data_IF_731418346813
#
_entry.id   IF_731418346813
#
_cell.length_a   1.000
_cell.length_b   1.000
_cell.length_c   1.000
_cell.angle_alpha   90.00
_cell.angle_beta   90.00
_cell.angle_gamma   90.00
#
_symmetry.space_group_name_H-M   'P 1'
#
loop_
_entity.id
_entity.type
_entity.pdbx_description
1 polymer ?
#
# COMPACT_ATOMS: atom_id res chain seq x y z
N UNK A 1 -10.83 11.92 0.62
CA UNK A 1 -9.72 12.98 0.28
C UNK A 1 -10.56 14.26 -0.04
N UNK A 2 -11.66 14.39 -0.61
CA UNK A 2 -12.96 15.74 -0.63
C UNK A 2 -13.16 16.16 0.52
N UNK A 3 -12.69 15.47 1.42
CA UNK A 3 -13.34 16.10 2.85
C UNK A 3 -12.83 17.21 2.98
N UNK A 4 -11.07 17.24 3.13
CA UNK A 4 -10.47 18.18 4.01
C UNK A 4 -10.73 19.93 3.35
N UNK A 5 -11.08 19.73 2.04
CA UNK A 5 -12.02 21.40 1.72
C UNK A 5 -11.03 22.53 1.64
N UNK A 6 -11.45 23.45 2.72
CA UNK A 6 -11.52 24.67 3.03
C UNK A 6 -10.14 24.11 4.72
N UNK A 7 -10.28 22.83 5.18
CA UNK A 7 -9.46 22.66 6.03
C UNK A 7 -7.91 22.28 5.78
N UNK A 8 -7.95 22.19 4.21
CA UNK A 8 -6.72 22.02 3.75
C UNK A 8 -5.45 22.56 4.34
N UNK A 9 -5.25 23.76 4.35
CA UNK A 9 -4.50 25.09 4.73
C UNK A 9 -3.98 24.64 6.44
N UNK A 10 -5.10 24.39 6.72
CA UNK A 10 -4.43 24.01 8.68
C UNK A 10 -3.71 22.88 8.80
N UNK A 11 -4.21 21.60 8.16
CA UNK A 11 -3.20 20.35 8.25
C UNK A 11 -1.83 20.88 8.03
N UNK A 12 -1.74 21.14 6.65
CA UNK A 12 -0.36 21.89 5.70
C UNK A 12 0.72 22.52 7.03
N UNK A 13 -0.29 23.91 7.96
CA UNK A 13 0.25 24.36 8.57
C UNK A 13 0.81 23.44 9.66
N UNK A 14 -0.20 22.91 10.37
CA UNK A 14 0.22 22.45 11.20
C UNK A 14 0.43 20.79 11.90
N UNK A 15 0.37 20.36 11.10
CA UNK A 15 1.14 18.64 10.82
C UNK A 15 2.33 18.61 10.28
N UNK A 16 3.73 17.87 10.48
CA UNK A 16 5.12 17.69 9.76
C UNK A 16 4.66 16.59 8.74
N UNK A 17 3.71 15.56 8.99
CA UNK A 17 3.01 14.06 8.09
C UNK A 17 2.44 14.75 7.18
N UNK A 18 2.10 15.93 6.75
CA UNK A 18 1.37 16.14 5.75
C UNK A 18 1.65 15.96 4.46
N UNK A 19 0.57 15.27 3.58
CA UNK A 19 0.93 15.58 2.52
C UNK A 19 -0.61 15.55 1.80
N UNK A 20 -0.63 15.95 0.39
CA UNK A 20 -1.91 16.42 0.01
C UNK A 20 -2.60 15.05 -0.35
N UNK A 21 -2.62 14.02 0.18
CA UNK A 21 -3.59 12.94 -0.39
C UNK A 21 -3.08 12.12 0.69
N UNK A 22 -2.63 12.53 1.87
CA UNK A 22 -2.42 11.39 3.14
C UNK A 22 -3.80 11.32 4.19
N UNK A 23 -4.22 10.08 4.37
CA UNK A 23 -5.27 9.88 4.99
C UNK A 23 -5.04 10.15 6.39
N UNK A 24 -6.54 10.63 7.12
CA UNK A 24 -6.96 11.27 8.41
C UNK A 24 -6.05 10.71 9.22
N UNK A 25 -5.99 9.44 9.77
CA UNK A 25 -5.29 8.79 10.82
C UNK A 25 -3.70 8.96 10.83
N UNK A 26 -3.17 9.80 9.67
CA UNK A 26 -1.50 10.39 9.45
C UNK A 26 -1.37 11.13 10.59
N UNK A 27 -2.70 12.62 10.44
CA UNK A 27 -2.84 13.78 11.39
C UNK A 27 -3.08 12.84 12.83
N UNK A 28 -4.16 11.51 12.91
CA UNK A 28 -4.37 11.61 14.81
C UNK A 28 -3.04 10.81 15.05
N UNK A 29 -2.19 9.85 14.26
CA UNK A 29 -0.96 9.26 14.85
C UNK A 29 0.26 10.67 15.48
N UNK A 30 0.03 11.25 14.70
CA UNK A 30 0.90 12.46 14.50
C UNK A 30 0.29 13.08 16.19
N UNK A 31 -0.52 13.40 16.21
CA UNK A 31 -1.44 14.46 17.10
C UNK A 31 -1.18 13.23 18.64
N UNK A 32 -1.54 12.26 18.41
CA UNK A 32 -1.76 11.24 19.59
C UNK A 32 -0.52 11.14 19.81
N UNK A 33 1.00 10.98 19.93
CA UNK A 33 2.37 10.97 19.57
C UNK A 33 2.56 12.11 20.90
N UNK A 34 2.37 13.42 19.81
CA UNK A 34 2.58 14.68 20.69
C UNK A 34 2.20 14.61 21.71
N UNK A 35 1.13 14.32 22.06
CA UNK A 35 0.44 14.78 22.99
C UNK A 35 1.02 14.03 24.85
N UNK A 36 2.14 13.33 24.16
CA UNK A 36 2.35 12.10 25.01
C UNK A 36 3.01 12.75 26.40
N UNK A 37 2.62 12.43 27.23
CA UNK A 37 3.60 12.72 28.59
C UNK A 37 5.09 12.08 28.65
N UNK A 38 5.81 12.65 29.20
CA UNK A 38 7.24 11.67 29.24
C UNK A 38 7.01 10.25 29.63
N UNK A 39 7.86 9.55 29.22
CA UNK A 39 7.36 8.01 29.12
C UNK A 39 6.26 7.23 29.03
N UNK A 40 4.82 8.58 28.27
CA UNK A 40 3.37 8.15 27.76
C UNK A 40 3.68 6.78 27.01
N UNK A 41 2.50 6.38 26.50
CA UNK A 41 2.63 5.70 25.22
C UNK A 41 1.35 5.61 24.35
N UNK A 42 1.56 5.63 23.18
CA UNK A 42 0.42 5.63 22.24
C UNK A 42 0.01 4.09 21.75
N UNK A 43 -0.99 3.48 21.61
CA UNK A 43 -1.12 2.68 20.68
C UNK A 43 -2.41 2.75 19.39
N UNK A 44 -2.27 2.69 18.81
CA UNK A 44 -3.55 3.13 17.14
C UNK A 44 -3.40 1.56 16.95
N UNK A 45 -4.99 1.39 16.27
CA UNK A 45 -4.91 0.05 15.06
C UNK A 45 -5.32 1.11 13.95
N UNK A 46 -4.70 0.76 12.90
CA UNK A 46 -5.27 1.67 11.43
C UNK A 46 -4.54 0.65 10.24
N UNK A 47 -5.30 1.14 9.21
CA UNK A 47 -4.98 0.54 8.07
C UNK A 47 -3.11 0.67 7.56
N UNK A 48 -2.79 -0.58 6.89
CA UNK A 48 -1.03 -0.61 7.14
C UNK A 48 -0.79 -0.29 5.44
N UNK A 49 -1.89 0.47 5.14
CA UNK A 49 -1.43 1.03 3.17
C UNK A 49 -0.30 2.39 3.70
N UNK A 50 -0.02 3.21 4.69
CA UNK A 50 0.99 4.28 4.88
C UNK A 50 2.37 3.40 4.97
N UNK A 51 2.78 2.12 5.04
CA UNK A 51 3.65 1.22 4.95
C UNK A 51 4.53 1.26 3.62
N UNK A 52 3.87 1.48 2.43
CA UNK A 52 4.17 1.42 1.02
C UNK A 52 3.90 2.12 0.35
N UNK A 53 2.94 2.60 0.75
CA UNK A 53 2.06 4.15 0.12
C UNK A 53 2.91 5.35 -0.38
N UNK A 54 3.00 6.18 -1.27
CA UNK A 54 3.40 7.11 -1.73
C UNK A 54 2.89 8.36 -0.43
N UNK A 55 1.54 8.24 -0.41
CA UNK A 55 1.19 9.28 1.09
C UNK A 55 1.91 9.44 2.42
N UNK A 56 2.18 8.18 2.45
CA UNK A 56 2.75 7.37 3.64
C UNK A 56 4.35 7.48 4.23
N UNK A 57 4.86 8.45 3.17
CA UNK A 57 6.23 9.29 3.40
C UNK A 57 6.80 9.64 4.04
N UNK A 58 5.78 10.98 4.36
CA UNK A 58 6.16 11.72 5.54
C UNK A 58 6.04 11.25 6.86
N UNK A 59 4.43 10.12 7.02
CA UNK A 59 4.61 9.86 8.28
C UNK A 59 5.71 8.34 8.23
N UNK A 60 6.13 7.93 7.53
CA UNK A 60 7.42 6.69 7.63
C UNK A 60 8.84 7.56 8.24
N UNK A 61 9.16 8.69 7.43
CA UNK A 61 9.86 9.50 7.56
C UNK A 61 10.29 9.94 9.38
N UNK A 62 8.98 10.77 9.66
CA UNK A 62 8.43 11.22 10.96
C UNK A 62 8.38 9.85 12.04
N UNK A 63 8.51 9.00 11.83
CA UNK A 63 8.04 7.74 12.93
C UNK A 63 9.65 7.07 13.14
N UNK A 64 10.50 7.07 12.24
CA UNK A 64 11.71 6.62 12.45
C UNK A 64 12.16 7.48 13.43
N UNK A 65 12.24 8.77 13.61
CA UNK A 65 12.56 9.62 14.50
C UNK A 65 11.93 9.31 15.93
N UNK A 66 10.87 8.59 16.22
CA UNK A 66 10.14 8.22 17.70
C UNK A 66 10.86 6.81 17.71
N UNK A 67 10.52 6.51 19.36
CA UNK A 67 10.44 5.59 19.93
C UNK A 67 9.27 4.62 19.60
N UNK A 68 9.43 3.83 18.40
CA UNK A 68 8.30 2.57 17.96
C UNK A 68 8.68 1.58 18.91
N UNK A 69 7.32 0.91 19.59
CA UNK A 69 7.71 -0.10 20.45
C UNK A 69 7.49 -1.46 19.87
N UNK A 70 6.44 -1.10 19.24
CA UNK A 70 5.88 -2.30 18.35
C UNK A 70 4.79 -2.30 17.32
N UNK A 71 5.08 -3.36 16.11
CA UNK A 71 4.64 -2.77 14.94
C UNK A 71 3.71 -4.20 14.98
N UNK A 72 2.16 -4.86 15.13
CA UNK A 72 1.49 -5.32 14.97
C UNK A 72 0.95 -5.81 13.75
N UNK A 73 1.55 -6.31 12.29
CA UNK A 73 0.77 -6.60 11.12
C UNK A 73 -0.04 -7.29 10.92
N UNK A 74 -2.01 -7.54 10.59
CA UNK A 74 -2.43 -8.72 10.24
C UNK A 74 -2.71 -8.88 8.54
N UNK A 75 -1.66 -8.20 8.08
CA UNK A 75 -1.92 -8.34 6.35
C UNK A 75 -3.45 -8.16 6.33
N UNK A 76 -3.83 -9.05 5.08
CA UNK A 76 -5.21 -9.35 4.80
C UNK A 76 -6.37 -10.14 5.14
N UNK A 77 -5.88 -10.56 6.69
CA UNK A 77 -6.71 -11.24 7.59
C UNK A 77 -8.34 -10.12 8.13
N UNK A 78 -9.46 -11.01 8.03
CA UNK A 78 -10.32 -10.03 8.08
C UNK A 78 -10.78 -9.78 9.63
N UNK A 79 -10.08 -8.79 10.57
CA UNK A 79 -9.95 -8.52 11.68
C UNK A 79 -11.22 -7.69 11.85
N UNK A 80 -11.87 -7.04 10.98
CA UNK A 80 -13.11 -6.09 10.88
C UNK A 80 -13.98 -7.26 10.06
N UNK A 81 -15.05 -7.48 10.54
CA UNK A 81 -16.18 -7.88 9.68
C UNK A 81 -16.74 -7.46 8.55
N UNK A 82 -16.76 -6.25 8.65
CA UNK A 82 -17.76 -5.22 8.09
C UNK A 82 -16.70 -4.30 7.24
N UNK A 83 -15.41 -4.41 6.89
CA UNK A 83 -14.52 -3.52 6.56
C UNK A 83 -13.57 -4.49 5.81
N UNK A 84 -13.23 -4.15 4.48
CA UNK A 84 -12.27 -4.59 3.69
C UNK A 84 -10.86 -3.45 4.25
N UNK A 85 -10.16 -4.16 5.59
CA UNK A 85 -9.13 -3.38 5.54
C UNK A 85 -7.84 -4.31 5.85
N UNK A 86 -6.84 -3.75 5.71
CA UNK A 86 -5.76 -4.27 6.10
C UNK A 86 -4.91 -3.69 7.09
N UNK A 87 -5.69 -4.08 8.77
CA UNK A 87 -5.36 -3.84 9.83
C UNK A 87 -3.62 -3.59 10.77
N UNK A 88 -3.06 -3.01 10.98
CA UNK A 88 -1.94 -2.73 11.82
C UNK A 88 -2.08 -1.86 13.25
N UNK A 89 -1.52 -2.33 14.16
CA UNK A 89 -1.52 -2.11 15.23
C UNK A 89 0.04 -1.36 15.74
N UNK A 90 -0.07 -0.42 16.11
CA UNK A 90 1.21 0.57 15.57
C UNK A 90 1.65 0.93 17.34
N UNK A 91 2.51 0.52 18.42
CA UNK A 91 2.97 1.26 19.62
C UNK A 91 4.54 1.83 19.24
N UNK A 92 3.97 3.13 19.54
CA UNK A 92 4.97 3.98 20.30
C UNK A 92 5.03 4.62 21.32
N UNK A 93 6.34 4.68 22.18
CA UNK A 93 6.21 5.63 23.58
C UNK A 93 7.49 7.02 23.07
N UNK A 94 6.64 7.88 24.18
CA UNK A 94 7.77 9.23 24.27
C UNK A 94 8.72 9.04 25.06
N UNK A 95 9.39 8.31 24.78
CA UNK A 95 10.99 7.55 25.37
C UNK A 95 12.11 7.89 24.18
N UNK A 96 13.33 7.79 24.84
CA UNK A 96 14.67 7.75 23.57
C UNK A 96 14.88 6.74 23.15
N UNK A 97 14.43 6.79 21.48
CA UNK A 97 14.58 6.03 20.50
C UNK A 97 15.60 4.75 20.66
N UNK A 98 14.83 2.98 20.91
CA UNK A 98 15.83 2.32 21.20
C UNK A 98 16.08 1.44 19.85
N UNK A 99 15.41 1.78 18.74
CA UNK A 99 15.78 1.37 17.07
C UNK A 99 15.79 -0.19 16.57
N UNK A 100 15.02 -0.59 17.75
CA UNK A 100 14.72 -2.07 17.94
C UNK A 100 13.32 -2.19 18.27
N UNK A 101 11.92 -1.91 17.36
CA UNK A 101 10.73 -2.15 17.62
C UNK A 101 10.65 -3.64 17.47
N UNK A 102 9.35 -4.14 18.44
CA UNK A 102 9.14 -5.43 17.98
C UNK A 102 8.09 -5.66 17.03
N UNK A 103 8.12 -6.65 15.62
CA UNK A 103 7.24 -6.78 14.50
C UNK A 103 7.18 -8.01 14.61
N UNK A 104 5.16 -8.14 14.49
CA UNK A 104 4.97 -9.70 14.26
C UNK A 104 4.18 -9.12 12.97
N UNK A 105 4.36 -10.41 12.02
CA UNK A 105 3.08 -10.59 10.91
C UNK A 105 2.49 -11.65 11.17
N UNK A 106 0.96 -11.09 11.54
CA UNK A 106 -0.16 -12.29 12.02
C UNK A 106 -0.44 -13.11 10.83
N UNK A 107 -0.31 -14.68 11.08
CA UNK A 107 -0.77 -15.20 9.86
C UNK A 107 -1.83 -16.11 10.61
N UNK A 108 -2.32 -15.61 11.22
CA UNK A 108 -3.83 -16.59 11.28
C UNK A 108 -4.57 -15.69 12.75
N UNK A 109 -5.78 -15.57 12.87
CA UNK A 109 -6.51 -14.74 13.91
C UNK A 109 -7.12 -16.16 15.45
N UNK A 110 -6.44 -17.62 14.73
CA UNK A 110 -6.78 -18.39 15.74
C UNK A 110 -5.89 -18.50 16.88
N UNK A 111 -6.11 -17.57 18.15
CA UNK A 111 -5.17 -17.70 18.85
C UNK A 111 -6.15 -17.07 20.13
N UNK A 112 -5.40 -17.71 21.60
CA UNK A 112 -6.46 -17.40 22.66
C UNK A 112 -6.05 -15.83 23.46
N UNK A 113 -4.38 -15.38 22.94
CA UNK A 113 -4.01 -13.90 23.56
C UNK A 113 -3.02 -13.75 22.28
N UNK A 114 -3.36 -12.28 21.98
CA UNK A 114 -3.05 -11.93 21.16
C UNK A 114 -1.40 -11.70 21.47
N UNK A 115 -1.19 -10.97 22.50
CA UNK A 115 -0.36 -10.65 23.36
C UNK A 115 0.73 -11.87 23.47
N UNK A 116 0.41 -13.00 23.62
CA UNK A 116 0.98 -14.29 23.76
C UNK A 116 1.75 -14.83 22.39
N UNK A 117 0.63 -14.66 21.32
CA UNK A 117 1.05 -14.71 20.10
C UNK A 117 2.39 -13.68 19.37
N UNK A 118 2.31 -12.44 19.78
CA UNK A 118 3.18 -11.46 19.45
C UNK A 118 4.44 -12.04 19.82
N UNK A 119 4.51 -12.41 21.50
CA UNK A 119 5.89 -12.20 22.01
C UNK A 119 6.50 -14.19 21.45
N UNK A 120 5.67 -14.51 20.83
CA UNK A 120 6.17 -16.31 20.71
C UNK A 120 6.58 -15.98 19.07
N UNK A 121 5.83 -15.21 17.97
CA UNK A 121 6.37 -14.77 16.78
C UNK A 121 6.22 -13.79 16.65
N UNK A 122 6.86 -12.52 16.65
CA UNK A 122 7.68 -11.55 16.94
C UNK A 122 8.81 -11.43 16.86
N UNK A 123 9.34 -10.56 16.18
CA UNK A 123 10.86 -10.49 16.34
C UNK A 123 11.57 -8.79 16.37
N UNK A 124 12.78 -8.60 17.12
CA UNK A 124 13.03 -7.41 16.62
C UNK A 124 13.85 -6.98 15.59
N UNK A 125 13.10 -5.97 14.97
CA UNK A 125 13.59 -5.34 13.46
C UNK A 125 14.48 -3.76 13.83
N UNK A 126 16.18 -4.10 13.40
CA UNK A 126 16.77 -2.97 13.47
C UNK A 126 15.98 -1.77 12.25
N UNK A 127 15.43 -0.62 13.47
CA UNK A 127 14.51 0.44 12.69
C UNK A 127 15.36 1.19 11.40
N UNK A 128 16.67 0.97 11.25
CA UNK A 128 17.96 2.08 10.48
C UNK A 128 17.04 1.25 9.00
N UNK A 129 16.67 -0.14 8.89
CA UNK A 129 16.31 -0.49 8.03
C UNK A 129 15.04 -0.79 6.80
N UNK A 130 13.91 0.40 7.17
CA UNK A 130 12.82 0.92 7.46
C UNK A 130 13.40 1.95 6.47
N UNK A 131 13.36 1.91 4.89
CA UNK A 131 13.42 2.77 3.87
C UNK A 131 12.30 3.41 3.93
N UNK A 132 12.65 5.02 3.08
CA UNK A 132 11.81 5.49 2.74
C UNK A 132 10.84 5.58 1.79
N UNK A 133 11.02 4.88 0.94
CA UNK A 133 10.29 3.85 -0.16
C UNK A 133 9.23 3.14 0.29
N UNK A 134 9.64 2.55 1.63
CA UNK A 134 8.30 1.52 1.96
C UNK A 134 8.93 0.98 3.18
N UNK A 135 8.44 0.58 4.46
CA UNK A 135 8.86 -0.14 5.42
C UNK A 135 8.07 -1.21 5.06
N UNK A 136 9.30 -2.88 5.05
CA UNK A 136 9.18 -3.89 5.08
C UNK A 136 9.14 -4.58 6.52
N UNK A 137 8.34 -5.29 6.76
CA UNK A 137 8.11 -5.65 7.95
C UNK A 137 8.67 -7.27 8.10
N UNK A 138 8.73 -7.92 6.87
CA UNK A 138 9.39 -9.18 6.55
C UNK A 138 10.84 -9.73 8.04
N UNK A 139 10.73 -11.02 7.98
CA UNK A 139 11.94 -11.34 9.44
C UNK A 139 13.37 -11.04 8.41
N UNK A 140 14.08 -10.98 9.83
CA UNK A 140 15.59 -10.86 8.56
C UNK A 140 15.79 -11.97 7.48
N UNK A 141 15.51 -13.41 8.23
CA UNK A 141 15.87 -13.93 7.18
C UNK A 141 15.60 -13.88 5.72
N UNK A 142 14.00 -13.65 5.39
CA UNK A 142 13.06 -12.75 4.03
C UNK A 142 14.27 -11.64 3.28
N UNK A 143 14.22 -10.69 4.04
CA UNK A 143 15.15 -9.82 4.26
C UNK A 143 16.86 -10.13 3.36
N UNK A 144 17.57 -11.06 4.33
CA UNK A 144 18.73 -11.28 3.68
C UNK A 144 18.62 -12.18 2.00
N UNK A 145 17.46 -12.93 1.87
CA UNK A 145 16.99 -13.41 0.84
C UNK A 145 16.54 -12.65 0.24
N UNK A 146 16.11 -11.55 0.55
CA UNK A 146 15.80 -10.61 -0.79
C UNK A 146 17.02 -9.78 -1.37
N UNK A 147 17.42 -9.64 -0.39
CA UNK A 147 19.39 -8.64 -0.60
C UNK A 147 20.24 -9.59 -1.82
N UNK A 148 20.09 -10.98 -1.56
CA UNK A 148 20.55 -12.18 -2.14
C UNK A 148 20.33 -11.82 -3.72
N UNK A 149 18.72 -11.87 -3.57
CA UNK A 149 17.84 -11.73 -5.22
C UNK A 149 18.22 -10.55 -5.83
N UNK A 150 18.53 -9.43 -4.87
CA UNK A 150 18.81 -7.89 -5.72
C UNK A 150 20.42 -8.10 -6.28
N UNK A 151 20.97 -8.81 -5.46
CA UNK A 151 22.35 -9.09 -6.08
C UNK A 151 22.38 -9.59 -7.16
N UNK A 152 21.76 -10.26 -7.79
CA UNK A 152 21.92 -10.71 -8.97
C UNK A 152 20.87 -10.73 -10.37
N UNK A 153 20.15 -9.15 -9.66
CA UNK A 153 18.40 -9.15 -10.65
C UNK A 153 18.96 -7.58 -10.76
N UNK A 154 18.41 -7.31 -12.09
CA UNK A 154 17.95 -6.48 -12.51
C UNK A 154 16.92 -5.68 -12.27
N UNK A 155 16.80 -4.51 -11.53
CA UNK A 155 15.17 -3.71 -11.13
C UNK A 155 14.23 -3.60 -12.54
N UNK A 156 13.26 -4.09 -12.64
CA UNK A 156 12.17 -4.51 -13.65
C UNK A 156 12.71 -2.87 -13.76
N UNK A 157 12.25 -1.39 -13.41
CA UNK A 157 12.15 -0.20 -13.64
C UNK A 157 13.59 -0.26 -14.91
N UNK A 158 14.86 -0.61 -14.09
CA UNK A 158 16.08 -0.17 -15.29
C UNK A 158 15.49 -0.92 -16.60
N UNK A 159 15.69 -2.28 -16.00
CA UNK A 159 15.29 -3.59 -17.36
C UNK A 159 14.58 -3.22 -18.15
N UNK A 160 13.19 -2.07 -17.89
CA UNK A 160 12.49 -1.64 -18.63
C UNK A 160 12.76 -0.16 -19.53
N UNK A 161 14.16 0.56 -19.03
CA UNK A 161 14.48 1.65 -19.27
C UNK A 161 13.17 2.80 -18.72
N UNK A 162 12.51 2.71 -17.41
CA UNK A 162 11.44 3.38 -17.00
C UNK A 162 9.89 3.22 -17.69
N UNK A 163 10.29 2.45 -18.87
CA UNK A 163 8.70 2.46 -19.66
C UNK A 163 8.61 1.44 -19.50
N UNK A 164 7.19 1.83 -18.06
CA UNK A 164 6.15 1.05 -17.52
C UNK A 164 4.95 1.81 -17.87
N UNK A 165 4.16 1.31 -18.39
CA UNK A 165 2.89 2.06 -18.47
C UNK A 165 1.64 1.35 -18.50
N UNK A 166 0.23 2.53 -17.79
CA UNK A 166 -0.65 1.71 -17.47
C UNK A 166 -1.27 1.52 -18.70
N UNK A 167 -2.40 1.08 -18.82
CA UNK A 167 -2.96 0.27 -19.67
C UNK A 167 -4.24 1.60 -20.33
N UNK A 168 -4.95 1.40 -21.02
CA UNK A 168 -5.77 2.33 -21.79
C UNK A 168 -6.90 2.30 -20.39
N UNK A 169 -7.40 3.49 -20.14
CA UNK A 169 -8.56 4.13 -19.24
C UNK A 169 -9.27 4.70 -19.55
N UNK A 170 -10.54 4.15 -20.31
CA UNK A 170 -11.89 4.52 -20.56
C UNK A 170 -12.55 5.57 -20.29
N UNK A 171 -12.59 5.48 -18.54
CA UNK A 171 -13.59 6.04 -17.80
C UNK A 171 -14.70 5.05 -17.58
N UNK A 172 -15.77 4.78 -18.15
CA UNK A 172 -16.62 4.25 -18.79
C UNK A 172 -16.61 3.10 -20.19
N UNK A 173 -15.89 1.77 -18.95
CA UNK A 173 -16.37 0.84 -19.97
C UNK A 173 -17.29 0.61 -20.98
N UNK A 174 -18.55 0.76 -20.17
CA UNK A 174 -19.40 0.79 -20.95
C UNK A 174 -20.03 1.21 -22.44
N UNK A 175 -19.26 2.66 -22.35
CA UNK A 175 -19.54 3.47 -23.00
C UNK A 175 -18.63 3.54 -24.54
N UNK A 176 -17.85 2.39 -24.10
CA UNK A 176 -16.49 2.83 -24.97
C UNK A 176 -16.10 1.44 -25.59
N UNK A 177 -16.37 0.06 -24.93
CA UNK A 177 -16.03 -0.95 -25.23
C UNK A 177 -17.02 -1.91 -25.68
N UNK A 178 -17.17 -2.31 -27.28
CA UNK A 178 -18.12 -2.63 -27.89
C UNK A 178 -17.91 -4.56 -28.10
N UNK A 179 -18.98 -4.94 -28.87
CA UNK A 179 -18.29 -6.34 -29.05
C UNK A 179 -18.68 -6.78 -30.58
N UNK A 180 -18.01 -7.63 -30.85
CA UNK A 180 -17.81 -7.88 -32.45
C UNK A 180 -18.71 -7.84 -33.22
N UNK A 181 -20.24 -7.99 -32.92
CA UNK A 181 -21.08 -7.39 -33.97
C UNK A 181 -21.58 -6.29 -34.59
N UNK A 182 -21.32 -5.36 -33.01
CA UNK A 182 -21.28 -3.57 -32.63
C UNK A 182 -20.28 -3.51 -34.08
N UNK A 183 -19.06 -3.86 -33.70
CA UNK A 183 -17.85 -3.80 -34.69
C UNK A 183 -18.16 -3.40 -35.92
N UNK A 184 -18.54 -5.03 -36.19
CA UNK A 184 -19.21 -4.85 -37.82
C UNK A 184 -20.12 -3.98 -38.52
N UNK A 185 -21.15 -3.96 -37.69
CA UNK A 185 -21.68 -3.33 -38.27
C UNK A 185 -21.48 -1.20 -38.08
N UNK A 186 -20.62 -0.90 -37.61
CA UNK A 186 -19.91 0.18 -37.38
C UNK A 186 -18.70 -0.24 -38.19
N UNK A 187 -18.29 -0.55 -38.72
CA UNK A 187 -17.34 -0.59 -40.09
C UNK A 187 -18.07 -0.93 -41.60
N UNK A 188 -19.29 -1.34 -41.13
CA UNK A 188 -20.41 -1.47 -42.33
C UNK A 188 -20.80 -0.22 -42.75
N UNK A 189 -21.21 0.55 -41.49
CA UNK A 189 -21.35 1.80 -41.69
C UNK A 189 -20.90 2.94 -42.29
N UNK A 190 -19.04 2.79 -41.88
CA UNK A 190 -18.20 3.95 -42.35
C UNK A 190 -16.88 3.22 -42.32
N UNK A 191 -16.24 2.43 -43.33
CA UNK A 191 -15.58 1.77 -43.53
C UNK A 191 -13.81 2.37 -42.68
N UNK A 192 -13.81 3.44 -42.18
CA UNK A 192 -12.66 4.01 -41.29
C UNK A 192 -12.85 4.16 -40.04
N UNK A 193 -13.38 2.97 -39.84
CA UNK A 193 -13.85 2.76 -38.39
C UNK A 193 -13.06 1.84 -38.05
N UNK A 194 -12.45 0.53 -39.15
CA UNK A 194 -11.70 -0.51 -39.20
C UNK A 194 -10.34 0.45 -38.68
N UNK A 195 -9.81 1.24 -38.41
CA UNK A 195 -8.67 2.35 -38.16
C UNK A 195 -8.47 2.60 -37.21
N UNK A 196 -9.87 2.60 -36.45
CA UNK A 196 -10.07 3.31 -35.03
C UNK A 196 -10.42 2.42 -33.78
N UNK A 197 -10.39 1.06 -34.61
CA UNK A 197 -11.79 0.29 -33.46
C UNK A 197 -10.56 -0.86 -33.77
N UNK A 198 -9.71 -1.20 -31.64
CA UNK A 198 -8.46 -1.76 -31.73
C UNK A 198 -9.18 -2.88 -31.05
N UNK A 199 -8.53 -4.17 -31.00
CA UNK A 199 -8.89 -5.24 -29.64
C UNK A 199 -8.15 -4.98 -28.63
N UNK A 200 -9.28 -5.17 -27.32
CA UNK A 200 -9.61 -4.76 -26.23
C UNK A 200 -9.70 -6.27 -25.36
N UNK A 201 -8.37 -6.14 -24.09
CA UNK A 201 -8.34 -7.40 -23.48
C UNK A 201 -8.69 -6.85 -22.07
N UNK A 202 -9.49 -7.44 -21.05
CA UNK A 202 -9.41 -7.19 -19.87
C UNK A 202 -7.87 -7.96 -18.83
N UNK A 203 -7.68 -7.10 -17.54
CA UNK A 203 -6.49 -7.94 -17.31
C UNK A 203 -6.63 -8.98 -17.18
N UNK A 204 -8.17 -9.48 -16.59
CA UNK A 204 -8.29 -11.00 -16.33
C UNK A 204 -8.22 -12.06 -17.35
N UNK A 205 -8.67 -11.61 -18.38
CA UNK A 205 -8.54 -12.53 -19.80
C UNK A 205 -7.21 -12.67 -20.02
N UNK A 206 -5.88 -12.38 -19.68
CA UNK A 206 -4.99 -12.47 -19.94
C UNK A 206 -4.67 -13.84 -19.07
N UNK A 207 -4.28 -14.65 -19.34
CA UNK A 207 -4.12 -16.08 -18.70
C UNK A 207 -2.53 -16.82 -18.65
N UNK A 208 -1.90 -17.75 -17.47
CA UNK A 208 -0.66 -17.73 -17.84
C UNK A 208 -0.44 -19.14 -18.94
N UNK A 209 0.47 -18.78 -19.85
CA UNK A 209 0.41 -19.38 -20.77
C UNK A 209 -0.14 -19.55 -22.16
N UNK A 210 -1.36 -18.91 -22.08
CA UNK A 210 -2.43 -19.35 -23.17
C UNK A 210 -2.52 -18.01 -23.94
N UNK A 211 -2.75 -18.20 -24.85
CA UNK A 211 -3.32 -16.79 -25.94
C UNK A 211 -4.56 -16.37 -25.32
N UNK A 212 -4.33 -14.77 -26.11
CA UNK A 212 -5.25 -13.77 -25.10
C UNK A 212 -6.33 -14.21 -26.77
N UNK A 213 -7.97 -14.81 -26.23
CA UNK A 213 -9.12 -14.33 -26.82
C UNK A 213 -9.57 -12.76 -26.60
N UNK A 214 -9.42 -12.22 -27.69
CA UNK A 214 -10.06 -11.20 -28.29
C UNK A 214 -10.98 -11.76 -28.47
N UNK A 215 -12.56 -10.99 -27.89
CA UNK A 215 -14.16 -11.11 -27.37
C UNK A 215 -14.15 -9.42 -27.36
N UNK A 216 -13.50 -8.23 -27.19
CA UNK A 216 -13.92 -6.99 -27.36
C UNK A 216 -12.91 -5.93 -27.73
N UNK A 217 -14.20 -4.65 -28.28
CA UNK A 217 -12.81 -3.89 -29.09
C UNK A 217 -13.24 -2.55 -28.29
N UNK A 218 -12.22 -1.58 -28.38
CA UNK A 218 -12.10 -0.56 -27.98
C UNK A 218 -12.10 0.87 -29.43
#
# INVERSE_FOLDING_TARGET
QESLGLDKQYYQSSFEVFTGTADLYSYFIEKGIKLLAPGGQFSYIVANKWLRANYGLKLRQWLKTKCIEEITDFGDLPVFTSATTYPLILRVSNNTPHYHPWVTSVATLEFSSLKEYVQAHGDAIDQTRFEDEGWSLASQATQNLLEKLRQNAIPLGDYVHGKIYRGILTGLNKAFVIDQPTKDRLIAEDPRSAEVIKPFAHGRDIKRYAPIEVKQFL
#
